data_IF_472088101837
#
_entry.id   IF_472088101837
#
_cell.length_a   1.000
_cell.length_b   1.000
_cell.length_c   1.000
_cell.angle_alpha   90.00
_cell.angle_beta   90.00
_cell.angle_gamma   90.00
#
_symmetry.space_group_name_H-M   'P 1'
#
loop_
_entity.id
_entity.type
_entity.pdbx_description
1 polymer ?
#
# COMPACT_ATOMS: atom_id res chain seq x y z
N UNK A 1 38.00 -9.75 2.91
CA UNK A 1 36.63 -9.95 2.90
C UNK A 1 35.63 -9.35 1.81
N UNK A 2 35.12 -10.23 1.17
CA UNK A 2 34.38 -9.21 0.07
C UNK A 2 33.62 -8.56 0.44
N UNK A 3 33.21 -7.26 -0.38
CA UNK A 3 32.23 -6.69 -0.34
C UNK A 3 30.51 -7.57 -0.52
N UNK A 4 29.90 -7.01 -0.11
CA UNK A 4 28.44 -7.20 0.19
C UNK A 4 27.81 -6.28 -0.98
N UNK A 5 27.35 -6.68 -1.93
CA UNK A 5 26.91 -6.36 -3.56
C UNK A 5 25.14 -6.18 -3.62
N UNK A 6 24.70 -5.40 -3.32
CA UNK A 6 23.18 -5.30 -3.50
C UNK A 6 22.48 -5.34 -4.79
N UNK A 7 23.64 -5.03 -5.77
CA UNK A 7 23.08 -4.87 -7.28
C UNK A 7 22.82 -6.56 -7.57
N UNK A 8 24.25 -7.23 -7.28
CA UNK A 8 24.29 -8.66 -7.25
C UNK A 8 23.02 -9.10 -6.88
N UNK A 9 22.96 -9.07 -5.54
CA UNK A 9 21.39 -9.68 -5.29
C UNK A 9 20.01 -9.54 -5.55
N UNK A 10 19.93 -8.34 -6.34
CA UNK A 10 18.93 -7.49 -6.88
C UNK A 10 18.30 -8.63 -8.42
N UNK A 11 19.72 -8.23 -9.24
CA UNK A 11 19.87 -9.03 -10.24
C UNK A 11 19.44 -10.63 -10.45
N UNK A 12 19.98 -11.40 -9.00
CA UNK A 12 19.73 -12.50 -8.77
C UNK A 12 18.21 -12.96 -8.46
N UNK A 13 17.57 -11.87 -8.02
CA UNK A 13 16.52 -11.93 -7.61
C UNK A 13 15.15 -11.83 -8.29
N UNK A 14 15.97 -10.70 -9.22
CA UNK A 14 15.02 -10.76 -10.64
C UNK A 14 15.07 -11.90 -11.57
N UNK A 15 16.60 -12.29 -12.04
CA UNK A 15 16.82 -13.87 -12.62
C UNK A 15 15.57 -14.92 -11.85
N UNK A 16 15.50 -15.58 -10.54
CA UNK A 16 14.96 -15.93 -10.27
C UNK A 16 13.54 -15.47 -10.66
N UNK A 17 12.49 -14.80 -10.53
CA UNK A 17 11.32 -14.78 -10.53
C UNK A 17 11.19 -14.58 -11.98
N UNK A 18 12.16 -14.47 -13.76
CA UNK A 18 12.14 -14.39 -14.52
C UNK A 18 12.04 -15.59 -14.75
N UNK A 19 12.83 -16.56 -14.61
CA UNK A 19 13.38 -18.50 -14.70
C UNK A 19 11.92 -18.66 -14.19
N UNK A 20 11.69 -18.72 -13.06
CA UNK A 20 10.32 -19.09 -12.47
C UNK A 20 9.40 -18.73 -13.45
N UNK A 21 8.86 -17.40 -13.86
CA UNK A 21 7.75 -17.37 -14.80
C UNK A 21 8.20 -17.76 -16.23
N UNK A 22 9.03 -18.02 -16.99
CA UNK A 22 9.49 -18.62 -17.87
C UNK A 22 9.11 -20.05 -18.11
N UNK A 23 9.42 -20.89 -16.80
CA UNK A 23 9.58 -22.29 -16.71
C UNK A 23 8.15 -22.51 -16.43
N UNK A 24 7.29 -21.96 -16.08
CA UNK A 24 5.94 -21.83 -16.03
C UNK A 24 4.93 -22.04 -17.06
N UNK A 25 5.59 -20.72 -17.86
CA UNK A 25 5.28 -20.00 -18.82
C UNK A 25 5.42 -21.39 -20.34
N UNK A 26 6.45 -22.04 -20.22
CA UNK A 26 6.33 -23.12 -20.97
C UNK A 26 5.55 -24.28 -20.67
N UNK A 27 5.06 -24.57 -19.92
CA UNK A 27 4.44 -25.33 -19.26
C UNK A 27 3.09 -25.66 -19.08
N UNK A 28 2.10 -24.84 -18.85
CA UNK A 28 0.89 -24.26 -18.60
C UNK A 28 0.10 -23.60 -19.66
N UNK A 29 -0.63 -24.52 -20.73
CA UNK A 29 -1.55 -23.62 -21.52
C UNK A 29 -2.44 -22.88 -21.08
N UNK A 30 -2.80 -22.64 -19.85
CA UNK A 30 -4.10 -21.79 -19.20
C UNK A 30 -3.38 -20.74 -18.63
N UNK A 31 -3.79 -19.67 -19.31
CA UNK A 31 -3.41 -17.98 -18.70
C UNK A 31 -3.74 -17.66 -17.01
N UNK A 32 -4.94 -18.33 -16.91
CA UNK A 32 -5.15 -18.08 -15.47
C UNK A 32 -4.18 -18.91 -14.02
N UNK A 33 -3.87 -19.83 -14.52
CA UNK A 33 -2.84 -21.03 -14.07
C UNK A 33 -1.13 -19.89 -13.81
N UNK A 34 -0.82 -19.52 -14.78
CA UNK A 34 0.66 -18.57 -15.03
C UNK A 34 0.06 -17.41 -14.02
N UNK A 35 -1.14 -17.30 -14.00
CA UNK A 35 -1.50 -15.28 -13.03
C UNK A 35 -1.07 -15.85 -11.81
N UNK A 36 -1.74 -17.15 -11.19
CA UNK A 36 -1.30 -17.78 -9.69
C UNK A 36 -0.30 -18.16 -9.32
N UNK A 37 0.68 -18.55 -10.07
CA UNK A 37 2.02 -19.08 -9.81
C UNK A 37 2.31 -17.52 -9.73
N UNK A 38 3.00 -17.19 -10.67
CA UNK A 38 3.71 -15.72 -10.58
C UNK A 38 2.96 -14.96 -9.20
N UNK A 39 1.53 -14.89 -9.12
CA UNK A 39 1.13 -14.16 -7.47
C UNK A 39 2.15 -14.84 -6.63
N UNK A 40 1.88 -16.39 -6.49
CA UNK A 40 2.71 -17.27 -5.81
C UNK A 40 4.55 -16.70 -5.43
N UNK A 41 5.42 -16.77 -6.57
CA UNK A 41 6.21 -16.22 -6.55
C UNK A 41 6.38 -15.31 -5.72
N UNK A 42 5.63 -14.23 -6.19
CA UNK A 42 5.85 -12.84 -6.18
C UNK A 42 5.64 -12.32 -4.01
N UNK A 43 4.64 -13.17 -3.65
CA UNK A 43 4.66 -13.73 -2.06
C UNK A 43 5.26 -14.23 -1.41
N UNK A 44 6.47 -15.31 -2.01
CA UNK A 44 7.22 -16.10 -1.35
C UNK A 44 8.45 -14.88 -1.33
N UNK A 45 9.00 -14.16 -2.30
CA UNK A 45 9.87 -12.95 -1.98
C UNK A 45 9.72 -11.99 -1.43
N UNK A 46 7.93 -11.44 -1.34
CA UNK A 46 7.92 -10.62 -0.43
C UNK A 46 7.75 -10.77 1.10
N UNK A 47 7.49 -12.08 1.30
CA UNK A 47 7.48 -12.76 3.01
C UNK A 47 9.07 -12.73 3.44
N UNK A 48 9.55 -12.48 2.62
CA UNK A 48 11.50 -12.04 2.95
C UNK A 48 11.69 -10.78 3.45
N UNK A 49 11.18 -10.04 2.71
CA UNK A 49 11.39 -8.50 2.71
C UNK A 49 10.24 -7.72 3.46
N UNK A 50 9.40 -8.21 3.90
CA UNK A 50 8.11 -7.48 4.35
C UNK A 50 8.37 -7.87 6.00
N UNK A 51 8.14 -7.03 7.40
CA UNK A 51 8.15 -7.33 8.69
C UNK A 51 7.26 -8.38 9.02
N UNK A 52 7.29 -9.41 9.79
CA UNK A 52 6.37 -10.34 10.37
C UNK A 52 5.12 -9.74 10.69
N UNK A 53 4.65 -8.58 11.00
CA UNK A 53 3.72 -7.85 11.32
C UNK A 53 2.47 -7.87 10.13
N UNK A 54 3.56 -8.13 9.12
CA UNK A 54 2.68 -8.20 7.34
C UNK A 54 1.83 -9.24 7.75
N UNK A 55 0.68 -9.55 7.14
CA UNK A 55 0.24 -10.43 6.95
C UNK A 55 0.10 -10.90 5.48
N UNK A 56 0.26 -12.39 4.93
CA UNK A 56 0.44 -11.77 3.42
C UNK A 56 -1.02 -13.16 2.75
N UNK A 57 -2.01 -12.72 1.93
CA UNK A 57 -2.57 -13.52 1.66
C UNK A 57 -3.48 -13.31 0.08
N UNK A 58 -4.01 -13.84 -0.42
CA UNK A 58 -5.09 -13.80 -1.60
C UNK A 58 -6.86 -13.93 -1.19
N UNK A 59 -7.49 -13.17 -1.40
CA UNK A 59 -8.89 -13.24 -1.49
C UNK A 59 -9.65 -11.96 -1.89
N UNK A 60 -10.77 -11.73 -1.08
CA UNK A 60 -11.86 -10.69 -1.34
C UNK A 60 -11.63 -9.82 -0.13
N UNK A 61 -12.01 -8.39 -0.10
CA UNK A 61 -12.04 -7.19 0.64
C UNK A 61 -13.74 -7.31 0.90
N UNK A 62 -14.02 -7.15 1.94
CA UNK A 62 -15.80 -7.25 2.86
C UNK A 62 -15.38 -5.34 3.77
N UNK A 63 -16.35 -4.62 3.25
CA UNK A 63 -16.22 -3.36 4.07
C UNK A 63 -17.85 -3.47 5.12
N UNK A 64 -17.54 -3.21 6.46
CA UNK A 64 -18.93 -2.94 7.46
C UNK A 64 -19.99 -2.09 6.83
N UNK A 65 -21.11 -1.96 7.30
CA UNK A 65 -22.13 -0.94 7.13
C UNK A 65 -23.55 -1.54 6.65
N UNK A 66 -24.68 -0.86 6.30
CA UNK A 66 -25.76 -1.34 5.87
C UNK A 66 -25.90 -2.16 5.00
N UNK A 67 -24.89 -1.99 3.88
CA UNK A 67 -25.34 -2.47 2.79
C UNK A 67 -23.90 -2.79 2.07
N UNK A 68 -23.15 -4.02 3.35
CA UNK A 68 -21.65 -4.41 3.29
C UNK A 68 -21.17 -4.81 1.87
N UNK A 69 -20.31 -4.07 0.77
CA UNK A 69 -19.48 -4.19 -0.12
C UNK A 69 -18.57 -5.47 0.14
N UNK A 70 -18.17 -6.37 -1.28
CA UNK A 70 -17.61 -7.02 -1.41
C UNK A 70 -16.50 -6.58 -2.85
N UNK A 71 -15.23 -6.36 -2.28
CA UNK A 71 -14.17 -6.11 -3.48
C UNK A 71 -14.39 -7.68 -4.66
N UNK A 72 -14.13 -7.32 -6.11
CA UNK A 72 -13.11 -8.24 -6.57
C UNK A 72 -12.41 -9.14 -5.74
N UNK A 73 -11.99 -10.46 -6.46
CA UNK A 73 -10.89 -11.13 -5.79
C UNK A 73 -9.65 -10.27 -5.73
N UNK A 74 -8.77 -9.88 -5.22
CA UNK A 74 -7.34 -8.95 -4.69
C UNK A 74 -6.60 -10.33 -4.97
N UNK A 75 -5.37 -10.35 -5.71
CA UNK A 75 -4.37 -11.12 -6.06
C UNK A 75 -3.36 -11.47 -4.43
N UNK A 76 -2.75 -10.01 -4.22
CA UNK A 76 -2.23 -9.94 -3.05
C UNK A 76 -2.69 -9.35 -2.03
N UNK A 77 -3.10 -9.33 -0.75
CA UNK A 77 -3.66 -8.44 0.42
C UNK A 77 -2.66 -9.11 1.11
N UNK A 78 -2.20 -7.42 1.81
CA UNK A 78 -1.38 -6.98 2.92
C UNK A 78 -2.05 -6.54 3.81
N UNK A 79 -2.07 -7.51 5.54
CA UNK A 79 -3.15 -7.25 6.69
C UNK A 79 -2.32 -7.59 7.82
N UNK A 80 -3.17 -6.91 8.41
CA UNK A 80 -2.58 -7.27 10.48
C UNK A 80 -2.86 -8.70 10.77
N UNK A 81 -1.97 -9.17 10.67
CA UNK A 81 -1.91 -10.77 11.22
C UNK A 81 -1.81 -10.82 12.57
N UNK A 82 -1.05 -9.74 13.35
CA UNK A 82 -0.82 -9.78 14.99
C UNK A 82 -1.80 -9.78 15.59
N UNK A 83 -2.97 -8.35 14.92
CA UNK A 83 -4.10 -8.13 15.79
C UNK A 83 -5.70 -8.71 15.70
N UNK A 84 -5.71 -8.77 14.27
CA UNK A 84 -6.93 -9.27 13.44
C UNK A 84 -6.78 -10.76 12.94
N UNK A 85 -7.94 -10.95 12.47
CA UNK A 85 -8.20 -12.72 12.09
C UNK A 85 -8.83 -12.50 10.56
N UNK A 86 -9.04 -12.98 9.26
CA UNK A 86 -9.92 -13.10 8.63
C UNK A 86 -11.29 -13.60 9.08
N UNK A 87 -12.40 -12.70 8.40
CA UNK A 87 -13.65 -13.32 8.78
C UNK A 87 -13.77 -15.19 8.19
N UNK A 88 -13.17 -15.40 7.31
CA UNK A 88 -13.26 -16.85 6.55
C UNK A 88 -11.73 -16.85 5.92
N UNK A 89 -11.51 -18.49 6.39
CA UNK A 89 -10.23 -18.74 5.69
C UNK A 89 -10.39 -20.06 4.85
N UNK A 90 -9.69 -19.98 3.76
CA UNK A 90 -9.91 -21.40 3.27
C UNK A 90 -8.03 -21.78 2.62
N UNK A 91 -7.92 -22.83 2.82
CA UNK A 91 -6.68 -22.91 1.46
C UNK A 91 -6.38 -22.23 0.56
N UNK A 92 -7.59 -21.48 -0.03
CA UNK A 92 -7.22 -21.27 -1.39
C UNK A 92 -7.33 -19.59 -2.01
N UNK A 93 -8.16 -19.47 -0.59
CA UNK A 93 -8.38 -17.82 -0.22
C UNK A 93 -9.13 -17.34 0.84
N UNK A 94 -9.20 -16.04 1.46
CA UNK A 94 -9.61 -15.48 2.45
C UNK A 94 -10.80 -14.22 2.89
N UNK A 95 -11.75 -13.92 3.48
CA UNK A 95 -12.19 -13.22 3.52
C UNK A 95 -11.50 -12.19 4.82
N UNK A 96 -11.43 -10.83 3.94
CA UNK A 96 -10.72 -9.81 5.08
C UNK A 96 -11.73 -8.93 5.31
N UNK A 97 -11.99 -7.98 6.82
CA UNK A 97 -12.60 -6.85 7.24
C UNK A 97 -11.32 -5.89 6.15
N UNK A 98 -12.08 -4.93 5.70
CA UNK A 98 -10.54 -3.60 4.69
C UNK A 98 -10.37 -2.92 6.11
N UNK A 99 -10.36 -2.98 7.24
CA UNK A 99 -10.14 -2.66 8.72
C UNK A 99 -9.12 -3.01 8.73
N UNK A 100 -8.64 -4.31 8.47
CA UNK A 100 -7.58 -5.16 8.69
C UNK A 100 -6.37 -5.19 7.82
N UNK A 101 -6.84 -4.43 6.72
CA UNK A 101 -6.10 -4.49 5.75
C UNK A 101 -5.02 -3.04 5.27
N UNK A 102 -3.64 -3.71 5.12
CA UNK A 102 -2.80 -2.41 5.49
C UNK A 102 -3.00 -1.98 3.87
N UNK A 103 -2.27 -3.19 2.72
CA UNK A 103 -2.57 -2.62 1.45
C UNK A 103 -3.00 -3.86 0.66
N UNK A 104 -2.67 -3.34 -0.53
CA UNK A 104 -3.28 -4.55 -1.73
C UNK A 104 -2.08 -4.57 -3.35
N UNK A 105 -1.74 -5.41 -3.69
CA UNK A 105 -1.02 -5.62 -4.97
C UNK A 105 -1.65 -6.30 -6.01
N UNK A 106 -1.91 -5.78 -7.40
CA UNK A 106 -2.18 -6.35 -8.27
C UNK A 106 -0.73 -6.76 -9.23
N UNK A 107 -1.10 -8.10 -9.39
CA UNK A 107 -0.12 -8.73 -10.06
C UNK A 107 -0.77 -9.19 -11.56
N UNK A 108 0.40 -8.66 -12.63
CA UNK A 108 0.30 -8.82 -13.82
C UNK A 108 1.27 -9.57 -14.75
N UNK A 109 1.40 -10.31 -15.74
CA UNK A 109 2.17 -11.09 -16.02
C UNK A 109 3.00 -10.31 -17.34
N UNK A 110 2.37 -9.09 -17.96
CA UNK A 110 2.89 -8.27 -18.82
C UNK A 110 1.82 -6.79 -18.05
N UNK A 111 2.28 -6.07 -18.40
CA UNK A 111 2.08 -5.01 -17.52
C UNK A 111 1.48 -3.69 -19.89
N UNK A 112 0.08 -3.82 -19.83
CA UNK A 112 -0.45 -3.13 -21.26
C UNK A 112 -1.81 -2.16 -20.64
N UNK A 113 -1.62 -0.99 -21.66
CA UNK A 113 -2.75 -0.18 -21.13
C UNK A 113 -3.84 -0.46 -20.01
N UNK A 114 -4.50 -1.13 -20.91
CA UNK A 114 -5.93 -1.88 -20.46
C UNK A 114 -5.97 -2.39 -19.38
N UNK A 115 -4.77 -3.29 -19.10
CA UNK A 115 -5.22 -4.29 -17.71
C UNK A 115 -4.21 -3.34 -16.50
N UNK A 116 -3.50 -2.27 -16.73
CA UNK A 116 -2.93 -1.38 -15.53
C UNK A 116 -4.19 -0.46 -15.50
N UNK A 117 -4.90 -0.35 -16.59
CA UNK A 117 -6.12 0.80 -16.05
C UNK A 117 -7.31 0.05 -15.10
N UNK A 118 -7.01 -1.28 -15.35
CA UNK A 118 -8.34 -2.11 -14.98
C UNK A 118 -7.53 -2.11 -13.44
N UNK A 119 -6.57 -1.68 -12.92
CA UNK A 119 -5.97 -1.89 -11.70
C UNK A 119 -6.31 -0.90 -10.78
N UNK A 120 -6.55 0.45 -11.70
CA UNK A 120 -6.97 1.52 -11.08
C UNK A 120 -7.90 1.67 -10.78
N UNK A 121 -9.11 1.28 -12.11
CA UNK A 121 -10.53 1.26 -11.47
C UNK A 121 -10.51 -0.16 -10.39
N UNK A 122 -10.16 -0.82 -10.06
CA UNK A 122 -9.87 -1.85 -8.90
C UNK A 122 -9.51 -0.97 -7.39
N UNK A 123 -8.52 -0.13 -7.73
CA UNK A 123 -8.32 0.63 -6.55
C UNK A 123 -9.37 1.85 -5.67
N UNK A 124 -9.58 2.50 -7.65
CA UNK A 124 -11.01 3.14 -7.02
C UNK A 124 -12.28 2.67 -5.97
N UNK A 125 -12.10 1.39 -7.36
CA UNK A 125 -13.69 0.76 -5.44
C UNK A 125 -13.45 0.34 -4.71
N UNK A 126 -12.08 -0.38 -4.25
CA UNK A 126 -11.59 -0.33 -2.90
C UNK A 126 -11.71 0.91 -1.57
N UNK A 127 -11.44 1.85 -2.99
CA UNK A 127 -11.13 3.33 -1.98
C UNK A 127 -12.61 3.51 -1.68
N UNK A 128 -13.80 3.41 -2.56
CA UNK A 128 -15.28 3.56 -2.23
C UNK A 128 -15.92 2.65 -1.21
N UNK A 129 -14.87 1.22 -0.55
CA UNK A 129 -15.46 1.03 0.21
C UNK A 129 -15.76 1.00 1.52
N UNK A 130 -14.11 2.31 1.40
CA UNK A 130 -13.95 2.82 2.76
C UNK A 130 -15.54 4.08 3.37
N UNK A 131 -15.98 4.09 2.39
CA UNK A 131 -16.82 5.05 3.01
C UNK A 131 -18.51 4.82 2.87
N UNK A 132 -19.32 4.84 3.27
CA UNK A 132 -20.67 4.99 2.63
C UNK A 132 -21.27 5.35 2.10
N UNK A 133 -22.33 5.30 1.41
CA UNK A 133 -23.48 6.24 0.29
C UNK A 133 -22.92 7.75 0.69
N UNK A 134 -23.40 7.97 1.94
CA UNK A 134 -23.01 9.67 2.37
C UNK A 134 -21.75 10.10 2.33
N UNK A 135 -21.28 9.29 2.05
CA UNK A 135 -20.00 9.81 2.17
C UNK A 135 -19.02 9.68 3.92
N UNK A 136 -19.49 9.07 4.76
CA UNK A 136 -19.06 9.29 6.23
C UNK A 136 -17.61 8.04 6.11
N UNK A 137 -17.20 8.10 6.84
CA UNK A 137 -15.90 7.17 6.71
C UNK A 137 -16.71 5.40 7.49
N UNK A 138 -16.18 4.36 7.08
CA UNK A 138 -16.74 3.26 7.22
C UNK A 138 -15.95 2.33 7.87
N UNK A 139 -14.68 2.48 7.83
CA UNK A 139 -13.32 1.76 8.74
C UNK A 139 -14.00 1.91 9.84
N UNK A 140 -13.71 0.97 10.53
CA UNK A 140 -14.06 1.47 12.45
C UNK A 140 -12.95 0.51 13.22
N UNK A 141 -12.04 1.31 13.66
CA UNK A 141 -11.04 0.84 14.51
C UNK A 141 -11.42 0.68 16.22
N UNK A 142 -10.98 -0.29 16.98
CA UNK A 142 -11.25 -0.54 18.21
C UNK A 142 -9.44 -0.16 19.08
N UNK A 143 -9.37 1.21 19.67
CA UNK A 143 -8.74 1.41 21.02
C UNK A 143 -8.94 1.46 22.04
N UNK A 144 -8.17 0.50 22.86
CA UNK A 144 -8.18 -0.30 23.83
C UNK A 144 -7.70 1.31 24.97
N UNK A 145 -8.56 1.89 25.70
CA UNK A 145 -8.08 2.78 26.66
C UNK A 145 -7.39 2.43 27.82
N UNK A 146 -6.64 3.36 27.96
CA UNK A 146 -5.90 2.82 29.70
C UNK A 146 -6.38 2.19 30.42
N UNK A 147 -6.30 1.34 31.23
CA UNK A 147 -6.83 0.60 32.43
C UNK A 147 -7.02 1.55 33.39
N UNK A 148 -8.25 1.57 33.95
CA UNK A 148 -8.60 1.98 35.33
C UNK A 148 -8.70 1.43 36.49
N UNK A 149 -8.09 1.65 37.64
CA UNK A 149 -8.56 0.77 38.56
C UNK A 149 -9.98 0.35 38.64
N UNK A 150 -10.19 -1.08 39.22
CA UNK A 150 -11.55 -1.60 39.58
C UNK A 150 -12.60 -1.88 38.35
N UNK A 151 -12.16 -1.11 37.08
CA UNK A 151 -13.38 -1.11 36.01
C UNK A 151 -12.79 -1.79 34.82
N UNK A 152 -13.64 -2.39 34.35
CA UNK A 152 -13.21 -3.13 32.82
C UNK A 152 -12.84 -2.44 31.73
N UNK A 153 -12.35 -3.00 31.35
CA UNK A 153 -10.88 -2.67 29.61
C UNK A 153 -12.29 -2.02 29.27
N UNK A 154 -12.42 -0.93 28.47
CA UNK A 154 -12.59 0.22 27.76
C UNK A 154 -12.31 0.05 26.59
N UNK A 155 -13.11 0.63 25.53
CA UNK A 155 -12.40 0.55 23.96
C UNK A 155 -13.30 2.07 23.66
N UNK A 156 -12.53 2.61 22.66
CA UNK A 156 -13.06 4.08 22.00
C UNK A 156 -12.84 3.26 20.81
N UNK A 157 -14.16 3.45 19.73
CA UNK A 157 -14.01 3.42 18.46
C UNK A 157 -13.90 4.67 17.72
N UNK A 158 -13.03 4.37 16.61
CA UNK A 158 -12.27 5.48 15.73
C UNK A 158 -12.66 5.16 14.62
N UNK A 159 -13.48 5.95 13.97
CA UNK A 159 -13.67 5.95 11.69
C UNK A 159 -12.74 6.67 11.35
N UNK A 160 -12.38 5.87 10.31
CA UNK A 160 -11.40 6.42 9.00
C UNK A 160 -12.21 5.85 7.70
N UNK A 161 -11.58 6.29 6.86
CA UNK A 161 -12.42 6.39 5.37
C UNK A 161 -10.69 6.37 4.71
N UNK A 162 -9.75 5.68 5.78
CA UNK A 162 -8.13 5.86 4.78
C UNK A 162 -8.31 4.93 3.93
N UNK A 163 -8.18 4.43 2.82
CA UNK A 163 -8.26 3.43 1.75
C UNK A 163 -6.89 2.61 1.96
N UNK A 164 -6.59 1.10 2.13
CA UNK A 164 -5.43 0.31 2.19
C UNK A 164 -5.09 1.16 0.88
N UNK A 165 -3.45 0.74 0.69
CA UNK A 165 -2.25 0.79 -0.24
C UNK A 165 -2.35 0.32 -1.15
N UNK A 166 -2.21 0.84 -2.47
CA UNK A 166 -2.68 0.30 -3.61
C UNK A 166 -1.32 0.11 -4.29
N UNK A 167 -1.23 -1.42 -4.78
CA UNK A 167 0.60 -1.01 -5.88
C UNK A 167 -0.16 -2.32 -6.71
N UNK A 168 0.74 -2.38 -8.09
CA UNK A 168 0.58 -2.92 -9.28
C UNK A 168 1.94 -3.59 -9.19
N UNK A 169 2.31 -5.01 -9.74
CA UNK A 169 3.39 -5.37 -9.95
C UNK A 169 3.47 -6.49 -11.25
N UNK A 170 4.26 -5.92 -12.52
CA UNK A 170 4.59 -6.54 -12.98
C UNK A 170 5.92 -7.45 -13.69
N UNK A 171 6.10 -8.97 -13.91
CA UNK A 171 6.52 -9.47 -14.61
C UNK A 171 7.35 -8.89 -15.75
N UNK A 172 7.02 -8.12 -16.63
CA UNK A 172 7.15 -7.96 -18.07
C UNK A 172 5.92 -6.54 -18.13
N UNK A 173 6.70 -5.53 -18.89
CA UNK A 173 5.98 -4.29 -19.22
C UNK A 173 6.85 -3.53 -20.15
N UNK A 174 6.23 -2.34 -20.95
CA UNK A 174 7.25 -1.58 -22.28
C UNK A 174 8.31 -0.79 -21.28
N UNK A 175 8.82 -0.61 -22.28
CA UNK A 175 9.93 0.75 -22.07
C UNK A 175 9.49 1.84 -20.87
N UNK A 176 10.61 2.40 -20.20
CA UNK A 176 10.24 3.55 -18.95
C UNK A 176 9.64 4.15 -19.67
N UNK A 177 9.82 5.38 -20.41
CA UNK A 177 9.29 6.56 -20.96
C UNK A 177 7.83 6.39 -21.31
N UNK A 178 7.65 5.00 -22.03
CA UNK A 178 6.34 4.86 -22.21
C UNK A 178 5.48 4.28 -20.92
N UNK A 179 6.12 3.60 -20.10
CA UNK A 179 5.14 3.33 -18.83
C UNK A 179 4.99 4.67 -17.95
N UNK A 180 6.04 5.62 -17.88
CA UNK A 180 5.24 6.00 -17.57
C UNK A 180 3.98 7.49 -17.62
N UNK A 181 4.63 7.68 -19.11
CA UNK A 181 3.36 8.06 -19.59
C UNK A 181 1.94 7.71 -19.31
N UNK A 182 2.27 6.61 -19.91
CA UNK A 182 0.77 4.94 -19.44
C UNK A 182 0.13 5.56 -18.12
N UNK A 183 1.30 5.48 -16.89
CA UNK A 183 0.77 5.74 -16.02
C UNK A 183 0.06 7.33 -15.55
N UNK A 184 0.79 7.71 -16.16
CA UNK A 184 0.01 9.50 -16.09
C UNK A 184 -1.30 9.89 -16.87
N UNK A 185 -1.54 9.24 -17.66
CA UNK A 185 -2.23 9.22 -18.92
C UNK A 185 -3.76 8.30 -17.69
N UNK A 186 -3.56 6.84 -17.75
CA UNK A 186 -4.21 6.70 -16.45
C UNK A 186 -4.62 7.23 -15.22
N UNK A 187 -3.98 7.99 -14.69
CA UNK A 187 -4.40 8.66 -13.37
C UNK A 187 -4.94 9.91 -13.78
N UNK A 188 -4.71 10.54 -14.89
CA UNK A 188 -5.65 11.21 -15.57
C UNK A 188 -7.59 10.77 -15.91
N UNK A 189 -7.46 9.60 -16.43
CA UNK A 189 -8.71 9.17 -16.70
C UNK A 189 -9.65 8.66 -16.14
N UNK A 190 -8.76 7.51 -14.83
CA UNK A 190 -9.59 7.20 -13.47
C UNK A 190 -9.15 8.09 -12.37
N UNK A 191 -10.07 9.40 -12.04
CA UNK A 191 -9.57 10.37 -11.70
C UNK A 191 -10.07 9.25 -9.66
N UNK A 192 -9.20 10.10 -8.61
CA UNK A 192 -9.03 9.61 -7.05
C UNK A 192 -8.92 8.52 -6.92
N UNK A 193 -8.30 7.64 -7.91
CA UNK A 193 -7.61 6.72 -8.49
C UNK A 193 -6.30 6.89 -7.38
N UNK A 194 -5.76 5.98 -6.93
CA UNK A 194 -3.93 6.40 -6.39
C UNK A 194 -3.19 4.95 -6.12
N UNK A 195 -2.64 4.59 -7.05
CA UNK A 195 -1.75 3.65 -6.76
C UNK A 195 -0.36 4.37 -6.36
N UNK A 196 -0.18 3.72 -5.30
CA UNK A 196 0.93 4.44 -4.38
C UNK A 196 2.38 3.97 -5.27
N UNK A 197 2.57 3.12 -5.84
CA UNK A 197 3.90 2.68 -7.22
C UNK A 197 3.25 0.91 -7.70
N UNK A 198 4.20 1.49 -9.31
CA UNK A 198 4.27 0.20 -9.78
C UNK A 198 5.57 -0.55 -10.37
N UNK A 199 5.99 -1.62 -9.87
CA UNK A 199 7.34 -2.08 -10.16
C UNK A 199 7.17 -2.76 -11.28
N UNK A 200 8.21 -3.45 -12.10
CA UNK A 200 8.33 -4.06 -13.83
C UNK A 200 9.89 -4.68 -13.36
N UNK A 201 9.55 -6.01 -13.91
CA UNK A 201 10.76 -6.79 -14.09
C UNK A 201 11.78 -6.84 -15.39
N UNK A 202 11.37 -5.66 -16.07
CA UNK A 202 11.59 -5.39 -17.60
C UNK A 202 13.41 -5.84 -17.75
N UNK A 203 14.20 -5.26 -16.54
CA UNK A 203 15.69 -5.48 -16.51
C UNK A 203 16.19 -5.86 -15.68
N UNK A 204 17.69 -5.81 -15.42
CA UNK A 204 18.43 -6.30 -14.32
C UNK A 204 18.44 -5.69 -12.66
N UNK A 205 17.58 -4.52 -12.81
CA UNK A 205 17.23 -3.99 -11.51
C UNK A 205 15.78 -4.07 -11.31
N UNK A 206 14.97 -4.18 -12.80
CA UNK A 206 13.87 -3.83 -12.51
C UNK A 206 13.75 -2.03 -12.49
N UNK A 207 12.46 -1.65 -12.91
CA UNK A 207 11.97 -0.44 -13.08
C UNK A 207 11.22 -0.15 -11.63
N UNK A 208 10.88 0.80 -10.81
CA UNK A 208 9.79 1.20 -9.98
C UNK A 208 9.35 2.61 -10.61
N UNK A 209 8.00 2.46 -10.77
CA UNK A 209 7.48 4.28 -11.18
C UNK A 209 6.85 4.75 -9.04
N UNK A 210 7.56 5.59 -8.26
CA UNK A 210 6.73 6.09 -7.47
C UNK A 210 5.43 6.89 -7.36
N UNK A 211 4.57 6.47 -7.44
CA UNK A 211 3.93 7.67 -7.33
C UNK A 211 3.75 8.71 -5.84
N UNK A 212 4.39 9.72 -5.83
CA UNK A 212 4.22 11.05 -5.93
C UNK A 212 2.91 11.80 -4.60
N UNK A 213 2.10 11.49 -4.25
CA UNK A 213 1.24 12.15 -3.83
C UNK A 213 1.64 14.06 -3.98
N UNK A 214 0.77 14.90 -3.57
CA UNK A 214 0.83 16.26 -3.55
C UNK A 214 1.68 16.69 -4.60
N UNK A 215 2.25 16.15 -6.02
CA UNK A 215 2.24 16.88 -6.65
C UNK A 215 0.92 17.35 -8.03
N UNK A 216 1.80 18.43 -9.08
CA UNK A 216 0.47 18.39 -10.13
C UNK A 216 0.61 16.82 -10.68
N UNK A 217 -0.48 16.41 -11.14
CA UNK A 217 -0.53 15.03 -12.08
C UNK A 217 0.63 15.06 -13.28
N UNK A 218 1.55 16.10 -13.63
CA UNK A 218 2.48 15.90 -14.73
C UNK A 218 3.65 15.39 -13.65
N UNK A 219 3.68 15.81 -12.89
CA UNK A 219 5.06 15.43 -11.82
C UNK A 219 4.92 14.51 -10.55
N UNK A 220 3.39 13.55 -10.77
CA UNK A 220 3.13 12.73 -9.82
C UNK A 220 3.90 11.33 -10.16
N UNK A 221 4.79 11.23 -10.84
CA UNK A 221 5.81 10.05 -11.46
C UNK A 221 7.13 10.12 -11.42
N UNK A 222 7.55 9.43 -10.63
CA UNK A 222 9.08 9.59 -10.64
C UNK A 222 9.64 7.88 -10.95
N UNK A 223 10.59 7.97 -11.72
CA UNK A 223 10.82 6.41 -12.13
C UNK A 223 12.45 6.11 -11.54
N UNK A 224 12.43 4.89 -11.03
CA UNK A 224 13.71 4.65 -10.51
C UNK A 224 13.91 3.24 -11.39
N UNK A 225 14.91 3.81 -12.25
CA UNK A 225 15.55 2.69 -13.26
C UNK A 225 17.06 1.48 -11.81
N UNK A 226 17.33 2.34 -11.60
CA UNK A 226 18.59 1.56 -10.56
C UNK A 226 18.27 1.18 -9.42
N UNK A 227 17.76 0.00 -9.46
CA UNK A 227 17.80 -0.95 -8.01
C UNK A 227 16.14 -0.66 -8.13
N UNK A 228 15.31 -0.79 -9.08
CA UNK A 228 14.17 -0.68 -8.84
C UNK A 228 13.49 -2.02 -8.13
N UNK A 229 13.66 -3.05 -8.21
CA UNK A 229 13.03 -4.01 -7.43
C UNK A 229 13.23 -3.50 -5.77
N UNK A 230 14.53 -3.60 -5.40
CA UNK A 230 14.69 -3.13 -4.03
C UNK A 230 14.13 -1.93 -3.43
N UNK A 231 13.78 -0.86 -4.14
CA UNK A 231 13.45 0.33 -3.59
C UNK A 231 11.47 0.07 -3.56
N UNK A 232 11.33 -1.43 -4.43
CA UNK A 232 9.95 -1.19 -4.65
C UNK A 232 9.51 -1.96 -3.06
N UNK A 233 10.67 -3.06 -3.03
CA UNK A 233 10.44 -4.05 -1.47
C UNK A 233 10.83 -2.93 -0.18
N UNK A 234 11.87 -2.14 -0.41
CA UNK A 234 12.05 -1.17 1.06
C UNK A 234 11.32 0.04 1.26
N UNK A 235 10.48 0.56 -0.21
CA UNK A 235 9.52 1.40 0.25
C UNK A 235 7.40 0.82 0.14
N UNK A 236 7.50 -0.33 0.35
CA UNK A 236 6.33 -1.05 0.56
C UNK A 236 6.04 -0.96 1.55
N UNK A 237 7.05 -1.80 2.89
CA UNK A 237 6.55 -1.77 4.12
C UNK A 237 6.71 0.30 4.61
N UNK A 238 7.24 1.10 4.42
CA UNK A 238 7.05 2.42 4.74
C UNK A 238 5.76 2.74 4.59
N UNK A 239 5.25 2.43 3.17
CA UNK A 239 3.92 3.08 2.69
C UNK A 239 2.70 2.34 3.33
N UNK A 240 3.37 0.76 3.47
CA UNK A 240 1.85 -0.22 4.69
C UNK A 240 1.95 0.72 5.83
N UNK A 241 3.09 0.90 6.46
CA UNK A 241 3.34 1.51 8.07
C UNK A 241 2.45 2.49 8.01
N UNK A 242 2.27 3.21 7.33
CA UNK A 242 1.37 4.85 7.16
C UNK A 242 -0.37 4.36 7.42
N UNK A 243 -0.51 2.69 7.22
CA UNK A 243 -1.75 2.34 8.10
C UNK A 243 -1.83 2.06 9.21
N UNK A 244 -0.87 2.30 9.58
CA UNK A 244 -0.85 1.60 11.49
C UNK A 244 -1.37 2.54 11.99
N UNK A 245 -2.10 2.32 13.20
CA UNK A 245 -2.66 3.64 14.29
C UNK A 245 -0.91 3.79 15.01
N UNK A 246 -0.45 5.03 14.71
CA UNK A 246 0.44 5.79 14.78
C UNK A 246 -0.08 6.50 16.59
N UNK A 247 0.15 5.64 17.42
CA UNK A 247 -0.63 5.92 18.84
C UNK A 247 0.30 7.17 18.75
N UNK A 248 -0.05 8.50 19.48
CA UNK A 248 0.45 9.43 19.67
C UNK A 248 0.98 9.42 21.09
N UNK A 249 2.20 9.05 21.56
CA UNK A 249 2.76 8.81 22.58
C UNK A 249 2.55 10.11 24.04
N UNK A 250 1.92 11.32 23.62
CA UNK A 250 0.82 12.16 24.40
C UNK A 250 -0.49 12.30 23.44
N UNK A 251 -0.81 12.58 24.32
CA UNK A 251 -2.73 13.09 24.60
C UNK A 251 -2.17 14.89 25.33
N UNK A 252 -2.42 15.60 24.64
CA UNK A 252 -2.88 16.94 25.58
C UNK A 252 -4.07 16.57 26.32
N UNK A 253 -4.28 17.36 27.73
CA UNK A 253 -5.39 16.92 28.58
C UNK A 253 -5.43 18.40 29.49
N UNK A 254 -5.50 19.15 29.44
CA UNK A 254 -5.71 20.60 30.52
C UNK A 254 -4.82 21.02 30.70
N UNK A 255 -3.54 20.92 29.90
CA UNK A 255 -2.52 22.15 29.34
C UNK A 255 -1.01 21.60 30.05
N UNK A 256 -1.35 19.92 30.84
CA UNK A 256 0.02 20.17 31.41
C UNK A 256 0.43 18.65 30.75
N UNK A 257 1.62 18.56 29.65
CA UNK A 257 2.89 17.58 29.68
C UNK A 257 2.74 16.80 30.52
N UNK A 258 2.84 15.41 30.47
CA UNK A 258 3.49 14.09 31.18
C UNK A 258 4.48 13.22 30.73
N UNK A 259 5.65 13.36 30.28
CA UNK A 259 6.22 12.58 29.69
C UNK A 259 5.75 11.20 30.60
N UNK A 260 6.13 9.81 29.82
CA UNK A 260 6.00 8.78 30.81
C UNK A 260 7.52 8.34 30.56
N UNK A 261 8.54 8.15 32.04
CA UNK A 261 9.44 7.41 31.78
C UNK A 261 8.87 6.33 31.95
N UNK A 262 10.18 5.40 30.90
CA UNK A 262 10.15 3.64 30.86
C UNK A 262 8.80 2.77 30.11
N UNK A 263 8.37 3.68 29.21
CA UNK A 263 8.00 2.47 28.05
C UNK A 263 8.20 2.75 26.99
N UNK A 264 8.97 1.34 26.44
CA UNK A 264 9.48 0.85 24.59
C UNK A 264 8.76 0.15 24.29
N UNK A 265 7.64 0.74 23.20
CA UNK A 265 7.97 -0.24 21.77
C UNK A 265 7.77 0.75 20.49
N UNK A 266 8.59 0.42 19.85
CA UNK A 266 8.90 0.74 18.21
C UNK A 266 9.47 2.19 18.32
N UNK A 267 10.98 2.83 17.83
CA UNK A 267 11.19 3.98 17.37
C UNK A 267 10.26 4.83 16.28
N UNK A 268 10.04 6.08 16.89
CA UNK A 268 9.48 7.07 16.30
C UNK A 268 9.95 7.98 15.34
N UNK A 269 11.48 7.65 15.34
CA UNK A 269 12.13 8.67 14.75
C UNK A 269 12.21 8.80 13.13
N UNK A 270 11.12 8.01 12.83
CA UNK A 270 11.37 8.10 10.81
C UNK A 270 9.92 7.85 10.52
N UNK A 271 9.18 8.24 11.10
CA UNK A 271 7.50 8.62 10.36
C UNK A 271 7.44 9.77 11.24
N UNK A 272 7.58 10.95 10.28
CA UNK A 272 6.63 11.96 10.22
C UNK A 272 5.01 11.82 10.26
N UNK A 273 4.24 12.44 11.33
CA UNK A 273 2.78 12.10 11.45
C UNK A 273 2.12 12.01 10.07
N UNK A 274 2.42 10.63 9.51
CA UNK A 274 1.50 10.37 8.54
C UNK A 274 -0.04 11.39 8.42
N UNK A 275 -0.01 12.16 7.81
CA UNK A 275 -0.89 13.33 7.96
C UNK A 275 -2.45 12.85 7.54
N UNK A 276 -3.17 12.26 8.87
CA UNK A 276 -4.44 11.66 8.63
C UNK A 276 -5.18 12.73 8.83
N UNK A 277 -5.10 14.07 8.67
CA UNK A 277 -5.92 15.15 7.93
C UNK A 277 -6.15 15.49 6.65
N UNK A 278 -4.80 15.32 6.20
CA UNK A 278 -4.06 15.79 4.82
C UNK A 278 -4.41 13.97 3.96
N UNK A 279 -4.88 13.42 4.29
CA UNK A 279 -5.11 11.87 3.32
C UNK A 279 -6.92 12.42 3.13
N UNK A 280 -7.61 13.02 4.75
CA UNK A 280 -8.76 12.95 4.64
C UNK A 280 -9.72 13.96 3.54
N UNK A 281 -8.66 15.07 3.36
CA UNK A 281 -9.35 16.54 2.50
C UNK A 281 -9.17 16.04 1.26
N UNK A 282 -8.06 14.88 0.56
CA UNK A 282 -8.16 14.46 -1.06
C UNK A 282 -9.53 13.59 -1.13
N UNK A 283 -10.04 13.56 -0.17
CA UNK A 283 -12.20 13.14 -0.39
C UNK A 283 -13.01 14.18 -0.49
N UNK A 284 -12.92 15.19 -0.64
CA UNK A 284 -13.76 16.26 -0.68
C UNK A 284 -12.91 17.08 -1.72
N UNK A 285 -12.96 17.14 -2.53
CA UNK A 285 -12.24 18.14 -3.97
C UNK A 285 -12.59 19.53 -3.83
N UNK A 286 -13.02 20.06 -3.07
CA UNK A 286 -14.01 21.11 -2.90
C UNK A 286 -12.80 22.51 -2.41
N UNK A 287 -11.48 22.28 -2.27
CA UNK A 287 -10.89 23.62 -1.90
C UNK A 287 -9.60 23.32 -2.52
N UNK A 288 -9.30 23.81 -3.79
CA UNK A 288 -7.88 24.72 -4.12
C UNK A 288 -8.15 25.27 -5.39
N UNK A 289 -8.75 26.53 -4.77
CA UNK A 289 -8.63 27.72 -6.31
C UNK A 289 -7.06 27.84 -6.35
N UNK A 290 -6.61 28.12 -7.55
CA UNK A 290 -5.30 28.50 -8.12
C UNK A 290 -5.07 29.88 -7.71
N UNK A 291 -4.19 29.92 -6.49
CA UNK A 291 -3.73 31.12 -6.13
C UNK A 291 -2.66 30.99 -4.35
N UNK A 292 -3.18 30.04 -3.81
CA UNK A 292 -2.92 29.71 -2.50
C UNK A 292 -1.56 28.99 -2.10
N UNK A 293 -0.20 28.66 -2.82
CA UNK A 293 0.87 28.04 -2.41
C UNK A 293 1.42 28.65 -1.93
N UNK A 294 1.56 28.91 -0.02
CA UNK A 294 2.89 29.56 -0.05
C UNK A 294 4.11 29.20 0.11
N UNK A 295 4.78 30.34 -0.20
CA UNK A 295 6.19 30.25 -0.82
C UNK A 295 7.48 29.49 0.04
N UNK A 296 8.05 28.79 -0.96
CA UNK A 296 8.89 28.13 0.17
C UNK A 296 10.09 28.75 -0.08
N UNK A 297 10.60 29.31 1.30
CA UNK A 297 12.15 29.75 1.28
C UNK A 297 12.88 28.51 2.59
N UNK A 298 14.23 28.24 1.85
CA UNK A 298 15.34 27.68 2.90
C UNK A 298 15.77 27.97 3.68
N UNK A 299 15.60 27.34 4.93
CA UNK A 299 16.48 28.15 6.55
C UNK A 299 17.54 27.76 5.79
N UNK A 300 18.72 28.74 5.92
CA UNK A 300 19.45 29.10 6.10
C UNK A 300 20.16 28.68 7.60
N UNK A 301 21.54 28.37 7.94
CA UNK A 301 22.47 27.24 9.13
C UNK A 301 22.45 27.92 9.71
N UNK A 302 22.31 27.42 11.39
CA UNK A 302 22.63 28.01 12.63
C UNK A 302 23.34 26.54 13.50
#
# INVERSE_FOLDING_TARGET
MGLFDVDKLMAGNIAQLRTEKEFFSSLASHPGEIGRLNETHLVRMLRRYLPARFGIGTGFLVSGGENGRMSPQCDIIVYDALNNAPFYSSEAWQIYPIEMVYGVIEVKTKIKRDNLKSAFVNCLDIRKMCRTPNGEPNKKYLRQLPAERKRSVQYERKSSDLPPRFFVFGYEGPADETLAEMFQDITKEVEHAHVHGLCVLNEDSGLFLEHEAYRKPEQRVSAIKENGLWHFLMELPKRLSSMLPVVPLKVEKDGSSIPLPDTYFYRRDAFELVDLQHYRSFATWETFSSGDSPAWSPREGG
#
